data_IF_334270869248
#
_entry.id   IF_334270869248
#
_cell.length_a   1.000
_cell.length_b   1.000
_cell.length_c   1.000
_cell.angle_alpha   90.00
_cell.angle_beta   90.00
_cell.angle_gamma   90.00
#
_symmetry.space_group_name_H-M   'P 1'
#
loop_
_entity.id
_entity.type
_entity.pdbx_description
1 polymer ?
#
# COMPACT_ATOMS: atom_id res chain seq x y z
N UNK A 1 -11.27 5.94 7.75
CA UNK A 1 -10.57 5.92 6.95
C UNK A 1 -11.06 6.62 5.80
N UNK A 2 -10.26 7.54 4.80
CA UNK A 2 -10.55 7.94 3.54
C UNK A 2 -9.58 7.96 3.07
N UNK A 3 -9.23 7.09 1.89
CA UNK A 3 -8.18 7.08 1.10
C UNK A 3 -8.54 8.31 -0.10
N UNK A 4 -7.34 9.30 -0.65
CA UNK A 4 -7.65 10.44 -1.37
C UNK A 4 -6.80 10.51 -2.76
N UNK A 5 -5.35 9.75 -2.61
CA UNK A 5 -4.79 10.08 -3.22
C UNK A 5 -3.94 8.31 -3.68
N UNK A 6 -3.73 7.66 -4.48
CA UNK A 6 -3.06 6.62 -4.49
C UNK A 6 -1.91 7.08 -5.60
N UNK A 7 -0.46 6.67 -5.31
CA UNK A 7 0.73 6.91 -6.59
C UNK A 7 1.23 5.65 -6.19
N UNK A 8 1.87 4.80 -7.18
CA UNK A 8 2.44 3.83 -7.60
C UNK A 8 3.50 3.73 -8.41
N UNK A 9 4.42 3.20 -8.05
CA UNK A 9 5.74 3.41 -9.23
C UNK A 9 6.65 1.88 -9.28
N UNK A 10 6.73 1.56 -10.09
CA UNK A 10 7.64 0.13 -10.36
C UNK A 10 7.11 -1.01 -9.82
N UNK A 11 5.47 -0.72 -9.14
CA UNK A 11 5.05 -1.75 -8.53
C UNK A 11 4.14 -2.81 -8.85
N UNK A 12 4.52 -4.62 -8.79
CA UNK A 12 3.14 -4.98 -9.31
C UNK A 12 3.38 -5.18 -10.96
N UNK A 13 2.31 -4.99 -11.63
CA UNK A 13 2.58 -5.15 -13.02
C UNK A 13 2.99 -3.44 -13.88
N UNK A 14 3.15 -2.57 -12.58
CA UNK A 14 3.32 -0.94 -13.29
C UNK A 14 4.83 -0.95 -13.08
N UNK A 15 5.41 -0.74 -14.64
CA UNK A 15 6.47 -0.25 -14.40
C UNK A 15 6.71 1.28 -14.15
N UNK A 16 5.34 1.95 -14.76
CA UNK A 16 5.93 3.24 -15.11
C UNK A 16 5.13 3.99 -13.51
N UNK A 17 4.84 5.07 -13.74
CA UNK A 17 4.27 5.63 -12.17
C UNK A 17 3.15 6.05 -12.83
N UNK A 18 1.81 5.12 -11.80
CA UNK A 18 0.03 5.34 -12.07
C UNK A 18 -0.04 5.92 -10.90
N UNK A 19 -0.93 7.46 -11.03
CA UNK A 19 -1.81 8.28 -9.70
C UNK A 19 -3.29 8.07 -10.25
N UNK A 20 -3.83 7.66 -9.01
CA UNK A 20 -5.25 7.73 -8.88
C UNK A 20 -5.81 8.64 -8.07
N UNK A 21 -6.61 9.25 -8.62
CA UNK A 21 -7.45 10.17 -7.87
C UNK A 21 -8.42 9.55 -7.15
N UNK A 22 -8.57 8.95 -6.35
CA UNK A 22 -9.79 8.28 -5.22
C UNK A 22 -11.04 9.42 -4.82
N UNK A 23 -10.40 10.58 -4.46
CA UNK A 23 -11.70 11.40 -4.32
C UNK A 23 -12.37 11.85 -5.46
N UNK A 24 -11.98 11.87 -6.48
CA UNK A 24 -12.50 11.53 -8.04
C UNK A 24 -13.57 10.55 -8.03
N UNK A 25 -13.34 9.67 -7.23
CA UNK A 25 -14.17 8.44 -8.22
C UNK A 25 -14.57 7.86 -6.85
N UNK A 26 -14.63 8.59 -5.56
CA UNK A 26 -15.57 8.19 -4.27
C UNK A 26 -16.58 9.31 -4.81
N UNK A 27 -16.16 10.30 -5.74
CA UNK A 27 -17.35 11.61 -5.62
C UNK A 27 -18.81 10.64 -5.87
N UNK A 28 -18.71 9.79 -6.66
CA UNK A 28 -20.47 9.04 -6.79
C UNK A 28 -20.75 8.14 -5.94
N UNK A 29 -19.27 7.85 -4.81
CA UNK A 29 -19.94 6.81 -3.44
C UNK A 29 -20.00 5.37 -4.27
N UNK A 30 -19.88 4.89 -5.11
CA UNK A 30 -19.70 3.59 -5.90
C UNK A 30 -18.95 4.01 -7.43
N UNK A 31 -18.07 3.15 -7.54
CA UNK A 31 -16.94 3.05 -8.81
C UNK A 31 -16.66 1.88 -8.99
N UNK A 32 -16.29 1.33 -9.89
CA UNK A 32 -15.78 -0.19 -10.73
C UNK A 32 -14.61 0.11 -11.53
N UNK A 33 -13.79 -0.85 -10.80
CA UNK A 33 -12.46 -0.98 -11.76
C UNK A 33 -12.44 -1.99 -12.33
N UNK A 34 -12.25 -1.88 -13.95
CA UNK A 34 -12.56 -2.53 -14.73
C UNK A 34 -11.32 -2.83 -15.97
N UNK A 35 -11.15 -3.63 -16.34
CA UNK A 35 -9.99 -3.74 -17.40
C UNK A 35 -9.55 -5.98 -17.32
N UNK A 36 -8.92 -5.96 -18.32
CA UNK A 36 -8.53 -8.01 -18.64
C UNK A 36 -7.99 -7.78 -17.03
N UNK A 37 -7.66 -9.14 -17.20
CA UNK A 37 -7.13 -10.14 -15.96
C UNK A 37 -5.81 -10.06 -16.45
N UNK A 38 -4.80 -9.68 -15.31
CA UNK A 38 -3.66 -9.08 -15.23
C UNK A 38 -3.43 -7.49 -15.56
N UNK A 39 -4.64 -6.97 -15.65
CA UNK A 39 -4.28 -5.46 -16.06
C UNK A 39 -3.86 -4.54 -14.81
N UNK A 40 -3.49 -4.87 -13.62
CA UNK A 40 -3.11 -4.66 -12.61
C UNK A 40 -4.14 -3.85 -11.00
N UNK A 41 -5.53 -4.49 -11.50
CA UNK A 41 -6.28 -4.00 -10.64
C UNK A 41 -6.27 -4.71 -9.47
N UNK A 42 -6.07 -5.43 -9.26
CA UNK A 42 -5.75 -5.94 -7.35
C UNK A 42 -4.26 -5.14 -7.19
N UNK A 43 -3.47 -5.21 -7.77
CA UNK A 43 -2.33 -4.63 -7.39
C UNK A 43 -2.60 -2.67 -6.77
N UNK A 44 -3.57 -2.30 -7.21
CA UNK A 44 -4.28 -0.85 -7.00
C UNK A 44 -4.60 -0.93 -5.66
N UNK A 45 -5.45 -2.18 -5.48
CA UNK A 45 -5.76 -2.64 -3.74
C UNK A 45 -4.91 -2.84 -3.28
N UNK A 46 -3.69 -3.50 -3.50
CA UNK A 46 -2.47 -4.09 -2.77
C UNK A 46 -1.43 -2.81 -2.61
N UNK A 47 -1.56 -1.98 -3.02
CA UNK A 47 -0.78 -0.51 -3.13
C UNK A 47 -1.85 0.03 -1.69
N UNK A 48 -2.90 0.30 -1.54
CA UNK A 48 -3.54 0.51 -0.48
C UNK A 48 -3.18 0.01 0.95
N UNK A 49 -3.09 -1.03 1.08
CA UNK A 49 -2.95 -2.25 1.95
C UNK A 49 -1.29 -2.06 2.27
N UNK A 50 -0.47 -1.94 1.40
CA UNK A 50 0.84 -1.63 1.31
C UNK A 50 1.29 -0.37 2.26
N UNK A 51 1.02 0.52 1.65
CA UNK A 51 0.78 1.85 2.16
C UNK A 51 0.91 2.44 4.32
N UNK A 52 -0.75 1.20 4.00
CA UNK A 52 -0.98 1.49 5.12
C UNK A 52 -0.12 0.61 5.95
N UNK A 53 -0.52 -0.76 6.22
CA UNK A 53 0.78 -2.16 6.89
C UNK A 53 2.08 -2.24 6.35
N UNK A 54 2.35 -1.67 5.32
CA UNK A 54 3.63 -2.28 5.00
C UNK A 54 3.54 -4.30 4.50
N UNK A 55 2.52 -4.24 3.84
CA UNK A 55 2.20 -5.86 4.42
C UNK A 55 0.61 -5.82 2.44
N UNK A 56 0.74 -6.54 2.05
CA UNK A 56 0.01 -7.19 0.93
C UNK A 56 -0.82 -8.53 1.67
N UNK A 57 -1.80 -8.97 0.60
CA UNK A 57 -2.16 -9.95 0.80
C UNK A 57 -2.23 -11.33 0.53
N UNK A 58 -2.59 -12.45 1.40
CA UNK A 58 -2.18 -13.83 0.52
C UNK A 58 -0.51 -13.84 -0.49
N UNK A 59 -0.47 -14.59 -1.22
CA UNK A 59 0.70 -15.06 -1.52
C UNK A 59 1.76 -14.03 -2.24
N UNK A 60 1.17 -12.73 -3.02
CA UNK A 60 2.28 -11.85 -2.96
C UNK A 60 3.19 -11.35 -1.84
N UNK A 61 2.36 -11.27 -0.97
CA UNK A 61 3.10 -10.60 0.75
C UNK A 61 4.64 -11.90 1.05
N UNK A 62 4.39 -12.95 0.80
CA UNK A 62 5.04 -14.36 1.07
C UNK A 62 6.34 -14.22 0.24
N UNK A 63 6.21 -13.97 -1.28
CA UNK A 63 7.07 -13.85 -2.37
C UNK A 63 8.30 -12.54 -2.44
N UNK A 64 7.81 -11.53 -1.52
CA UNK A 64 8.48 -10.33 -1.31
C UNK A 64 9.00 -9.73 -2.40
N UNK A 65 8.37 -10.21 -3.98
CA UNK A 65 8.55 -9.58 -5.60
C UNK A 65 7.37 -9.09 -5.28
N UNK A 66 7.34 -7.72 -5.23
CA UNK A 66 6.27 -6.29 -4.88
C UNK A 66 6.92 -5.54 -6.35
N UNK A 67 8.13 -5.69 -6.55
CA UNK A 67 8.72 -4.95 -7.60
C UNK A 67 8.33 -5.20 -9.18
N UNK A 68 8.26 -4.61 -9.66
CA UNK A 68 7.83 -4.70 -11.04
C UNK A 68 9.18 -5.59 -11.77
N UNK A 69 8.87 -6.32 -13.28
CA UNK A 69 10.08 -7.05 -13.33
C UNK A 69 10.66 -6.15 -14.79
N UNK A 70 9.43 -5.31 -15.11
CA UNK A 70 9.11 -4.61 -16.05
C UNK A 70 9.80 -2.94 -15.98
N UNK A 71 9.85 -2.57 -14.47
CA UNK A 71 10.54 -1.35 -14.25
C UNK A 71 11.91 -1.33 -14.44
N UNK A 72 12.56 -0.31 -15.01
CA UNK A 72 14.31 0.63 -15.29
C UNK A 72 14.61 0.30 -13.90
N UNK A 73 16.17 -0.57 -13.82
CA UNK A 73 16.76 -0.94 -12.94
C UNK A 73 17.10 0.60 -11.97
N UNK A 74 17.31 1.47 -12.62
CA UNK A 74 17.64 2.75 -11.80
C UNK A 74 16.22 3.08 -11.16
N UNK A 75 15.20 2.84 -11.43
CA UNK A 75 13.19 3.03 -11.16
C UNK A 75 13.42 2.48 -9.50
N UNK A 76 13.48 3.00 -8.78
CA UNK A 76 12.74 2.75 -7.05
C UNK A 76 11.57 2.38 -7.25
N UNK A 77 11.15 1.19 -6.58
CA UNK A 77 9.52 0.68 -6.23
C UNK A 77 9.34 1.80 -5.08
N UNK A 78 7.95 2.54 -5.04
CA UNK A 78 7.74 3.29 -3.76
C UNK A 78 5.99 3.23 -4.13
N UNK A 79 5.14 3.14 -3.29
CA UNK A 79 3.68 3.66 -3.31
C UNK A 79 3.50 4.52 -2.07
N UNK A 80 3.09 5.61 -2.63
CA UNK A 80 2.35 7.03 -1.31
C UNK A 80 0.94 6.66 -1.55
N UNK A 81 0.62 6.83 -0.08
CA UNK A 81 -1.22 7.04 -0.16
C UNK A 81 -1.20 8.31 0.86
N UNK A 82 -1.92 9.03 0.61
CA UNK A 82 -2.83 10.19 1.14
C UNK A 82 -4.19 9.57 1.57
N UNK A 83 -3.96 9.78 2.80
CA UNK A 83 -5.51 9.45 3.33
C UNK A 83 -5.90 10.22 4.64
N UNK A 84 -6.78 10.45 5.16
CA UNK A 84 -7.21 10.53 6.46
C UNK A 84 -7.67 9.71 7.49
N UNK A 85 -7.15 9.56 8.19
CA UNK A 85 -7.38 8.75 10.03
C UNK A 85 -7.29 9.37 10.87
N UNK A 86 -7.97 9.04 11.89
CA UNK A 86 -8.60 9.72 12.89
C UNK A 86 -8.74 11.26 12.77
N UNK A 87 -9.30 11.61 11.67
CA UNK A 87 -9.39 13.38 11.46
C UNK A 87 -8.33 13.98 11.07
N UNK A 88 -7.17 13.60 10.77
CA UNK A 88 -6.17 13.64 10.65
C UNK A 88 -5.79 13.42 8.93
N UNK A 89 -5.09 14.44 8.42
CA UNK A 89 -4.57 14.02 6.81
C UNK A 89 -3.07 13.40 6.99
N UNK A 90 -2.91 12.63 6.29
CA UNK A 90 -1.56 11.63 6.25
C UNK A 90 -1.27 11.67 4.82
N UNK A 91 0.57 11.62 4.69
CA UNK A 91 1.07 11.06 3.29
C UNK A 91 1.95 10.06 4.19
N UNK A 92 1.85 8.81 3.39
CA UNK A 92 2.42 7.65 3.51
C UNK A 92 3.11 6.88 2.14
N UNK A 93 4.36 7.02 2.38
CA UNK A 93 5.11 6.81 1.15
C UNK A 93 6.18 5.82 1.53
N UNK A 94 5.85 4.23 0.96
CA UNK A 94 7.01 3.16 1.16
C UNK A 94 7.63 2.47 -0.07
N UNK A 95 8.62 2.28 0.58
CA UNK A 95 9.37 1.30 -0.53
C UNK A 95 9.83 -0.03 0.17
N UNK A 96 9.26 -1.21 -0.57
CA UNK A 96 10.07 -2.56 -0.15
C UNK A 96 11.22 -2.66 -0.41
N UNK A 97 11.89 -3.95 0.60
CA UNK A 97 12.93 -4.01 0.16
C UNK A 97 13.54 -4.82 -0.94
N UNK A 98 14.46 -4.16 -1.69
CA UNK A 98 14.50 -4.36 -3.07
C UNK A 98 16.05 -4.28 -3.84
N UNK A 99 16.89 -4.63 -4.83
CA UNK A 99 17.60 -5.01 -5.08
C UNK A 99 18.21 -3.51 -5.98
N UNK A 100 18.72 -2.74 -5.96
CA UNK A 100 19.25 -1.29 -6.35
C UNK A 100 20.90 -2.11 -7.26
N UNK A 101 21.03 -1.02 -8.17
CA UNK A 101 22.66 -0.61 -8.56
C UNK A 101 23.17 0.01 -8.09
N UNK A 102 24.00 -0.94 -7.61
CA UNK A 102 25.56 -0.01 -6.40
C UNK A 102 25.65 1.53 -7.12
N UNK A 103 25.92 2.48 -6.38
CA UNK A 103 26.25 4.01 -6.14
C UNK A 103 28.17 3.67 -6.76
N UNK A 104 28.47 2.74 -6.84
CA UNK A 104 30.01 2.82 -7.07
C UNK A 104 30.44 1.36 -7.38
N UNK A 105 30.90 0.92 -8.79
CA UNK A 105 30.94 -0.15 -8.86
C UNK A 105 30.28 -0.60 -9.92
N UNK A 106 30.54 -2.24 -10.32
CA UNK A 106 29.30 -2.50 -10.69
C UNK A 106 28.35 -3.81 -10.10
N UNK A 107 27.66 -4.02 -10.48
CA UNK A 107 26.36 -5.41 -10.12
C UNK A 107 25.33 -3.98 -8.96
N UNK A 108 24.89 -4.87 -8.13
CA UNK A 108 23.43 -4.69 -7.79
C UNK A 108 23.78 -4.77 -5.90
N UNK A 109 22.61 -4.41 -4.98
CA UNK A 109 22.98 -3.97 -3.47
C UNK A 109 21.70 -4.22 -3.04
N UNK A 110 21.46 -4.95 -2.24
CA UNK A 110 20.00 -4.89 -1.36
C UNK A 110 19.53 -3.22 -1.02
N UNK A 111 18.74 -3.06 -1.04
CA UNK A 111 18.47 -1.15 -0.68
C UNK A 111 17.00 -2.66 0.70
N UNK A 112 17.25 -1.59 1.92
CA UNK A 112 16.13 -2.22 3.28
C UNK A 112 14.81 -1.10 2.95
N UNK A 113 13.78 -1.86 3.44
CA UNK A 113 12.43 -1.28 3.33
C UNK A 113 12.63 -0.02 3.65
N UNK A 114 11.82 0.83 3.29
CA UNK A 114 11.75 2.02 4.17
C UNK A 114 10.01 2.80 4.25
N UNK A 115 9.82 3.82 4.94
CA UNK A 115 8.89 4.44 5.13
C UNK A 115 8.74 6.14 5.35
N UNK A 116 8.54 7.01 4.78
CA UNK A 116 8.17 8.18 5.00
C UNK A 116 6.72 8.30 5.36
N UNK A 117 6.62 8.94 7.20
CA UNK A 117 5.25 9.51 7.52
C UNK A 117 5.24 11.11 7.66
N UNK A 118 4.43 11.34 6.55
CA UNK A 118 3.94 12.41 6.86
C UNK A 118 2.80 12.84 7.22
N UNK A 119 2.45 14.28 8.20
CA UNK A 119 1.41 14.99 8.34
C UNK A 119 0.85 16.48 7.58
N UNK A 120 -0.28 16.47 7.44
CA UNK A 120 -0.67 17.97 7.05
C UNK A 120 -0.99 18.60 7.89
N UNK A 121 -0.06 19.36 8.43
CA UNK A 121 -0.08 20.83 9.74
C UNK A 121 0.06 22.09 8.55
N UNK A 122 -1.03 22.96 9.12
CA UNK A 122 -0.82 24.43 8.62
C UNK A 122 -0.74 24.40 7.30
N UNK A 123 -1.58 23.36 6.67
CA UNK A 123 -1.53 23.58 4.84
C UNK A 123 -0.08 22.97 4.53
N UNK A 124 0.88 22.88 5.11
CA UNK A 124 2.11 21.99 4.26
C UNK A 124 2.00 20.74 5.27
N UNK A 125 3.19 19.58 4.53
CA UNK A 125 3.52 18.34 4.78
C UNK A 125 4.46 18.00 5.58
N UNK A 126 4.53 18.17 7.00
CA UNK A 126 5.44 17.86 7.91
C UNK A 126 5.94 16.21 8.40
N UNK A 127 6.78 16.02 8.19
CA UNK A 127 7.19 14.63 8.11
C UNK A 127 7.48 14.42 10.09
N UNK A 128 6.60 12.93 10.01
CA UNK A 128 6.25 12.73 11.39
C UNK A 128 7.45 11.35 11.65
N UNK A 129 7.50 10.60 10.63
CA UNK A 129 8.90 9.68 11.31
C UNK A 129 9.28 9.17 9.66
N UNK A 130 10.62 8.63 9.85
CA UNK A 130 11.17 7.80 8.66
C UNK A 130 11.23 6.16 9.19
N UNK A 131 10.83 5.93 10.14
CA UNK A 131 11.43 4.42 11.07
C UNK A 131 10.03 3.65 10.82
N UNK A 132 10.34 2.65 10.27
CA UNK A 132 8.81 1.74 10.41
C UNK A 132 7.98 1.27 11.62
N UNK A 133 8.86 1.11 12.37
CA UNK A 133 8.51 0.81 14.07
C UNK A 133 7.06 2.00 14.06
N UNK A 134 7.87 3.01 14.04
CA UNK A 134 7.51 4.57 14.68
C UNK A 134 6.32 4.68 13.69
N UNK A 135 6.02 4.40 12.87
CA UNK A 135 4.96 4.81 11.41
C UNK A 135 3.94 3.89 11.97
N UNK A 136 4.07 2.44 12.23
CA UNK A 136 3.20 1.49 12.42
C UNK A 136 2.23 2.30 14.00
N UNK A 137 3.79 2.22 15.02
CA UNK A 137 2.74 2.77 16.30
C UNK A 137 1.96 4.29 16.24
N UNK A 138 2.39 4.93 15.26
CA UNK A 138 1.50 5.89 15.47
C UNK A 138 0.08 5.87 14.27
N UNK A 139 0.43 4.76 12.80
CA UNK A 139 -0.73 4.75 12.35
C UNK A 139 -1.72 3.37 12.90
N UNK A 140 -1.20 2.60 13.64
CA UNK A 140 -2.28 1.20 14.08
C UNK A 140 -3.17 1.78 14.96
N UNK A 141 -2.95 2.32 15.58
CA UNK A 141 -4.27 3.13 16.60
C UNK A 141 -5.38 3.80 15.67
N UNK A 142 -5.10 4.56 15.03
CA UNK A 142 -6.34 5.17 13.98
C UNK A 142 -6.42 4.59 12.68
N UNK A 143 -5.99 3.35 12.74
CA UNK A 143 -6.39 2.60 11.64
C UNK A 143 -7.36 1.28 12.68
N UNK A 144 -7.09 0.95 13.79
CA UNK A 144 -8.31 0.65 14.59
C UNK A 144 -8.40 -0.89 14.30
N UNK A 145 -7.61 -1.63 13.58
CA UNK A 145 -7.79 -3.04 13.25
C UNK A 145 -5.90 -3.15 12.53
N UNK A 146 -6.42 -4.57 12.72
CA UNK A 146 -4.70 -5.35 12.50
C UNK A 146 -4.80 -5.43 10.90
N UNK A 147 -3.78 -5.51 10.09
CA UNK A 147 -3.68 -5.42 8.80
C UNK A 147 -4.14 -6.87 8.05
N UNK A 148 -4.29 -7.90 8.80
CA UNK A 148 -5.08 -9.66 9.05
C UNK A 148 -6.82 -8.91 8.51
N UNK A 149 -7.31 -8.48 9.27
CA UNK A 149 -8.41 -7.90 10.03
C UNK A 149 -8.71 -7.12 8.52
N UNK A 150 -8.10 -6.28 8.02
CA UNK A 150 -8.11 -5.12 6.84
C UNK A 150 -8.50 -5.95 6.27
N UNK A 151 -7.49 -7.06 5.49
CA UNK A 151 -7.66 -7.91 4.29
C UNK A 151 -8.39 -9.02 4.35
N UNK A 152 -9.49 -8.66 5.64
CA UNK A 152 -10.52 -9.69 5.73
C UNK A 152 -11.68 -9.26 5.44
N UNK A 153 -11.93 -7.86 6.06
CA UNK A 153 -12.89 -7.00 6.34
C UNK A 153 -13.56 -5.69 5.53
N UNK A 154 -12.29 -5.07 4.84
CA UNK A 154 -12.44 -3.83 4.11
C UNK A 154 -11.61 -3.99 2.75
N UNK A 155 -10.38 -4.92 2.20
CA UNK A 155 -10.20 -4.99 0.90
C UNK A 155 -9.80 -6.35 0.65
N UNK A 156 -11.30 -7.06 0.45
CA UNK A 156 -11.50 -8.06 0.40
C UNK A 156 -11.12 -9.13 -1.33
N UNK A 157 -9.88 -9.67 -1.11
CA UNK A 157 -9.20 -10.61 -2.10
C UNK A 157 -10.57 -11.22 -2.76
N UNK A 158 -10.08 -11.41 -4.47
CA UNK A 158 -10.82 -12.15 -5.01
C UNK A 158 -10.80 -13.84 -4.38
N UNK A 159 -12.00 -14.08 -4.05
CA UNK A 159 -11.82 -15.42 -3.63
C UNK A 159 -11.82 -15.94 -2.05
N UNK A 160 -12.14 -15.05 -1.53
CA UNK A 160 -11.37 -15.17 0.29
C UNK A 160 -12.80 -14.77 0.46
N UNK A 161 -14.05 -14.18 0.41
CA UNK A 161 -15.32 -13.62 0.71
C UNK A 161 -16.64 -15.22 1.16
N UNK A 162 -15.64 -15.86 0.30
CA UNK A 162 -16.15 -17.49 0.76
C UNK A 162 -15.93 -17.73 1.87
N UNK A 163 -14.43 -17.55 1.99
CA UNK A 163 -13.90 -17.60 3.18
C UNK A 163 -14.34 -17.11 4.78
N UNK A 164 -14.62 -15.95 4.33
CA UNK A 164 -15.43 -14.92 5.64
C UNK A 164 -16.46 -15.55 6.03
N UNK A 165 -17.36 -15.62 4.82
CA UNK A 165 -19.03 -16.12 5.16
C UNK A 165 -18.86 -17.69 5.97
N UNK A 166 -17.63 -18.56 5.72
CA UNK A 166 -17.62 -19.99 6.30
C UNK A 166 -16.57 -19.89 7.99
N UNK A 167 -15.60 -18.48 7.62
CA UNK A 167 -15.12 -18.38 9.35
C UNK A 167 -15.89 -18.82 10.55
N UNK A 168 -15.98 -19.54 11.37
CA UNK A 168 -16.23 -19.91 12.62
C UNK A 168 -16.67 -18.22 13.27
N UNK A 169 -17.25 -18.58 14.36
CA UNK A 169 -17.80 -17.64 15.01
C UNK A 169 -16.17 -17.15 15.76
N UNK A 170 -15.71 -18.42 16.24
CA UNK A 170 -14.54 -17.60 17.00
C UNK A 170 -13.28 -16.67 16.25
N UNK A 171 -12.96 -16.50 14.56
CA UNK A 171 -12.57 -16.21 13.94
C UNK A 171 -12.60 -14.76 13.41
N UNK A 172 -13.97 -14.35 13.49
CA UNK A 172 -14.94 -13.24 13.40
C UNK A 172 -14.92 -12.35 14.62
N UNK A 173 -14.51 -12.92 15.83
CA UNK A 173 -14.72 -11.96 17.34
C UNK A 173 -12.99 -11.19 17.61
N UNK A 174 -12.16 -11.16 16.91
CA UNK A 174 -10.68 -10.84 17.77
C UNK A 174 -10.18 -9.93 16.87
#
# INVERSE_FOLDING_TARGET
>A
MRPHRLRLRAFGPFADEVVVDLDALAASGLFLLHGETGSGKTTLLDGIGFALYGRVPGARGKTGRLRSDHADPGVRTEVELEVTLGGRRWRITRSPAQERAKARGTGTTTEQARVLLEEQRAGSWVTVSTRIDEAAAELDPLLGMSADQFFQVVLLPQGEFARFLRADSRERGD
#
